data_IF_878270023197
#
_entry.id   IF_878270023197
#
_cell.length_a   1.000
_cell.length_b   1.000
_cell.length_c   1.000
_cell.angle_alpha   90.00
_cell.angle_beta   90.00
_cell.angle_gamma   90.00
#
_symmetry.space_group_name_H-M   'P 1'
#
loop_
_entity.id
_entity.type
_entity.pdbx_description
1 polymer ?
#
# COMPACT_ATOMS: atom_id res chain seq x y z
N UNK A 1 -6.76 -13.31 -7.09
CA UNK A 1 -5.26 -12.96 -8.19
C UNK A 1 -5.01 -11.92 -8.80
N UNK A 2 -4.50 -10.93 -7.79
CA UNK A 2 -3.56 -9.32 -8.39
C UNK A 2 -2.62 -9.95 -9.14
N UNK A 3 -2.81 -8.80 -10.53
CA UNK A 3 -1.19 -8.93 -11.53
C UNK A 3 -0.62 -8.30 -10.85
N UNK A 4 0.48 -9.13 -10.56
CA UNK A 4 2.27 -8.73 -10.10
C UNK A 4 2.48 -8.18 -11.54
N UNK A 5 1.85 -7.54 -12.79
CA UNK A 5 2.18 -7.39 -13.88
C UNK A 5 2.92 -6.07 -14.21
N UNK A 6 3.15 -4.98 -12.93
CA UNK A 6 4.31 -4.32 -12.86
C UNK A 6 5.83 -4.90 -12.46
N UNK A 7 5.37 -6.04 -11.24
CA UNK A 7 7.09 -6.33 -11.67
C UNK A 7 7.40 -7.55 -12.83
N UNK A 8 6.40 -7.92 -13.61
CA UNK A 8 6.80 -8.76 -14.89
C UNK A 8 7.29 -7.66 -16.05
N UNK A 9 6.65 -6.32 -16.14
CA UNK A 9 7.09 -5.09 -16.88
C UNK A 9 8.59 -4.72 -16.56
N UNK A 10 9.05 -4.45 -15.76
CA UNK A 10 10.69 -4.45 -14.95
C UNK A 10 11.51 -5.38 -15.65
N UNK A 11 11.64 -6.46 -15.84
CA UNK A 11 13.18 -7.39 -16.29
C UNK A 11 12.08 -8.09 -16.97
N UNK A 12 11.10 -9.04 -17.02
CA UNK A 12 10.59 -10.12 -17.66
C UNK A 12 11.15 -11.69 -17.13
N UNK A 13 11.85 -11.63 -15.82
CA UNK A 13 12.43 -12.68 -15.25
C UNK A 13 11.41 -13.27 -14.41
N UNK A 14 11.41 -14.51 -14.60
CA UNK A 14 10.73 -15.50 -13.54
C UNK A 14 11.18 -15.40 -11.79
N UNK A 15 12.47 -15.08 -11.83
CA UNK A 15 13.72 -15.56 -11.08
C UNK A 15 13.03 -14.31 -9.88
N UNK A 16 12.72 -12.97 -10.14
CA UNK A 16 12.75 -12.01 -9.27
C UNK A 16 11.09 -11.45 -8.84
N UNK A 17 10.17 -12.08 -9.87
CA UNK A 17 8.51 -12.35 -9.54
C UNK A 17 8.45 -13.19 -8.27
N UNK A 18 9.43 -14.52 -8.44
CA UNK A 18 9.29 -15.50 -7.50
C UNK A 18 10.03 -15.13 -6.49
N UNK A 19 11.17 -14.34 -6.57
CA UNK A 19 11.44 -13.52 -5.16
C UNK A 19 10.43 -12.49 -3.94
N UNK A 20 9.59 -12.01 -5.21
CA UNK A 20 9.05 -10.69 -4.71
C UNK A 20 7.35 -11.36 -3.85
N UNK A 21 7.05 -12.79 -4.31
CA UNK A 21 6.01 -14.30 -4.14
C UNK A 21 6.33 -14.49 -2.64
N UNK A 22 8.26 -14.96 -2.65
CA UNK A 22 8.07 -15.44 -1.46
C UNK A 22 8.40 -14.12 0.15
N UNK A 23 8.85 -12.90 -0.84
CA UNK A 23 8.80 -12.08 0.26
C UNK A 23 7.33 -11.31 1.09
N UNK A 24 6.46 -11.75 -0.08
CA UNK A 24 5.02 -11.60 0.22
C UNK A 24 4.64 -12.59 1.29
N UNK A 25 5.15 -13.56 1.48
CA UNK A 25 4.98 -15.26 1.66
C UNK A 25 5.25 -14.65 2.80
N UNK A 26 6.23 -14.39 3.37
CA UNK A 26 7.17 -14.49 4.65
C UNK A 26 6.58 -12.47 5.21
N UNK A 27 6.09 -12.08 5.07
CA UNK A 27 5.47 -10.40 5.67
C UNK A 27 4.12 -10.74 5.95
N UNK A 28 3.67 -11.74 5.49
CA UNK A 28 2.03 -12.27 5.65
C UNK A 28 1.82 -12.99 6.70
N UNK A 29 2.95 -14.05 6.17
CA UNK A 29 3.24 -14.52 7.71
C UNK A 29 3.60 -13.99 8.98
N UNK A 30 4.69 -13.42 9.12
CA UNK A 30 4.91 -11.98 9.98
C UNK A 30 3.87 -11.69 10.83
N UNK A 31 3.18 -11.02 9.99
CA UNK A 31 2.02 -10.02 10.07
C UNK A 31 0.99 -11.28 10.98
N UNK A 32 1.09 -12.15 10.37
CA UNK A 32 -0.19 -12.96 11.11
C UNK A 32 0.35 -13.19 12.74
N UNK A 33 1.71 -14.05 12.45
CA UNK A 33 2.20 -14.85 13.91
C UNK A 33 2.71 -13.42 15.05
N UNK A 34 3.25 -12.29 14.54
CA UNK A 34 3.70 -11.38 15.60
C UNK A 34 2.51 -10.04 15.70
N UNK A 35 2.48 -9.22 14.53
CA UNK A 35 1.46 -8.49 15.06
C UNK A 35 0.02 -8.82 14.93
N UNK A 36 -0.22 -10.18 14.90
CA UNK A 36 -1.80 -11.03 15.23
C UNK A 36 -2.79 -10.11 14.13
N UNK A 37 -1.87 -9.53 12.74
CA UNK A 37 -2.72 -9.12 11.60
C UNK A 37 -3.06 -10.30 10.65
N UNK A 38 -3.87 -11.13 10.41
CA UNK A 38 -4.49 -11.15 9.43
C UNK A 38 -4.57 -10.92 7.70
N UNK A 39 -3.61 -10.37 7.28
CA UNK A 39 -3.94 -9.65 5.99
C UNK A 39 -3.71 -10.27 4.51
N UNK A 40 -3.69 -11.70 4.52
CA UNK A 40 -3.01 -11.86 3.31
C UNK A 40 -3.02 -14.00 3.92
N UNK A 41 -2.97 -14.66 2.71
CA UNK A 41 -2.70 -15.87 2.55
C UNK A 41 -0.94 -16.14 2.45
N UNK A 42 -0.58 -17.11 3.45
CA UNK A 42 0.61 -17.61 3.89
C UNK A 42 0.78 -19.09 3.31
N UNK A 43 2.01 -19.56 3.02
CA UNK A 43 2.66 -21.02 3.58
C UNK A 43 2.69 -21.19 5.26
N UNK A 44 2.30 -21.74 5.97
CA UNK A 44 2.28 -22.34 7.32
C UNK A 44 3.25 -23.19 7.21
N UNK A 45 3.43 -24.48 6.70
CA UNK A 45 4.17 -25.40 6.51
C UNK A 45 5.72 -25.00 7.08
N UNK A 46 6.36 -23.68 6.54
CA UNK A 46 7.73 -23.46 7.06
C UNK A 46 7.76 -22.49 7.78
N UNK A 47 8.90 -22.15 8.93
CA UNK A 47 9.14 -21.47 9.86
C UNK A 47 8.85 -19.93 9.39
N UNK A 48 9.00 -19.03 10.85
CA UNK A 48 9.22 -17.81 9.93
C UNK A 48 10.72 -17.46 9.64
N UNK A 49 11.43 -17.90 10.47
CA UNK A 49 13.00 -17.84 10.55
C UNK A 49 13.67 -18.50 8.85
N UNK A 50 12.95 -19.92 8.75
CA UNK A 50 13.62 -20.53 7.63
C UNK A 50 13.29 -18.94 6.67
N UNK A 51 11.92 -18.90 6.32
CA UNK A 51 11.32 -18.12 5.35
C UNK A 51 12.82 -16.77 5.19
N UNK A 52 12.74 -16.35 6.44
CA UNK A 52 13.54 -15.15 6.68
C UNK A 52 15.26 -15.21 5.82
N UNK A 53 15.67 -16.58 6.42
CA UNK A 53 17.12 -16.97 6.24
C UNK A 53 17.04 -17.21 4.77
N UNK A 54 16.00 -17.48 3.97
CA UNK A 54 16.23 -18.08 2.50
C UNK A 54 15.70 -16.30 1.77
N UNK A 55 15.07 -15.86 2.03
CA UNK A 55 14.83 -14.07 1.80
C UNK A 55 16.23 -13.68 1.82
N UNK A 56 16.95 -13.51 3.00
CA UNK A 56 18.49 -12.84 2.77
C UNK A 56 19.14 -13.38 1.65
N UNK A 57 19.15 -14.45 1.65
CA UNK A 57 19.71 -15.59 0.46
C UNK A 57 19.59 -15.04 -0.89
N UNK A 58 18.26 -14.99 -0.95
CA UNK A 58 17.77 -14.90 -2.11
C UNK A 58 17.99 -12.98 -2.96
N UNK A 59 18.11 -12.45 -1.80
CA UNK A 59 18.68 -11.13 -1.94
C UNK A 59 19.81 -10.55 -2.59
N UNK A 60 20.96 -11.66 -1.93
CA UNK A 60 22.47 -11.19 -1.95
C UNK A 60 22.32 -12.05 -3.77
N UNK A 61 21.53 -13.01 -3.87
CA UNK A 61 21.67 -13.66 -5.32
C UNK A 61 21.07 -12.80 -6.29
N UNK A 62 19.93 -11.84 -5.79
CA UNK A 62 19.57 -11.02 -6.62
C UNK A 62 20.41 -9.83 -6.61
N UNK A 63 20.85 -9.09 -5.86
CA UNK A 63 21.49 -7.74 -6.12
C UNK A 63 22.85 -8.31 -7.20
N UNK A 64 23.82 -9.70 -6.61
CA UNK A 64 24.66 -9.88 -7.96
C UNK A 64 23.79 -10.02 -9.09
N UNK A 65 23.07 -10.29 -9.56
CA UNK A 65 22.17 -10.56 -11.22
C UNK A 65 22.01 -9.39 -11.26
N UNK A 66 21.60 -8.43 -10.75
CA UNK A 66 21.19 -7.14 -11.13
C UNK A 66 22.74 -6.17 -11.57
N UNK A 67 23.39 -6.70 -9.99
CA UNK A 67 24.79 -5.45 -10.31
C UNK A 67 25.46 -5.96 -10.83
N UNK A 68 25.58 -7.14 -11.94
CA UNK A 68 26.07 -8.15 -12.43
C UNK A 68 27.61 -8.11 -11.37
N UNK A 69 27.73 -8.42 -10.82
CA UNK A 69 28.72 -8.55 -9.93
C UNK A 69 28.51 -9.44 -9.01
N UNK A 70 30.02 -10.41 -8.87
CA UNK A 70 30.11 -11.46 -7.94
C UNK A 70 30.39 -10.94 -6.74
N UNK A 71 29.53 -10.88 -5.38
CA UNK A 71 30.14 -10.40 -4.14
C UNK A 71 30.97 -11.35 -3.67
N UNK A 72 32.13 -10.97 -3.01
CA UNK A 72 32.93 -12.09 -2.44
C UNK A 72 32.59 -12.27 -1.23
N UNK A 73 33.12 -13.50 -1.00
CA UNK A 73 32.37 -14.06 0.38
C UNK A 73 32.98 -12.98 1.69
N UNK A 74 34.48 -12.57 1.88
CA UNK A 74 34.72 -11.60 2.19
C UNK A 74 34.71 -9.85 1.67
N UNK A 75 33.20 -9.07 1.94
CA UNK A 75 33.44 -8.23 1.62
C UNK A 75 33.94 -7.31 2.63
N UNK A 76 34.52 -6.14 1.98
CA UNK A 76 35.13 -4.93 2.28
C UNK A 76 34.44 -3.80 2.03
N UNK A 77 34.37 -2.70 2.24
CA UNK A 77 33.44 -1.53 2.47
C UNK A 77 34.11 -0.90 0.95
N UNK A 78 35.21 -1.10 0.67
CA UNK A 78 36.57 -0.68 -0.60
C UNK A 78 35.68 -1.07 -1.70
N UNK A 79 34.74 -2.69 -1.83
CA UNK A 79 34.12 -3.27 -3.05
C UNK A 79 33.03 -2.56 -3.24
N UNK A 80 32.10 -2.07 -1.95
CA UNK A 80 30.67 -1.37 -2.39
C UNK A 80 31.17 0.17 -3.12
N UNK A 81 32.24 0.62 -2.59
CA UNK A 81 32.75 2.10 -3.40
C UNK A 81 33.35 1.79 -5.00
N UNK A 82 34.18 0.65 -4.90
CA UNK A 82 34.61 0.51 -6.67
C UNK A 82 33.33 -0.21 -7.15
N UNK A 83 32.52 -0.64 -7.03
CA UNK A 83 31.08 -1.02 -7.32
C UNK A 83 29.99 -0.53 -7.41
N UNK A 84 29.39 0.89 -7.48
CA UNK A 84 28.46 1.66 -7.04
C UNK A 84 27.47 0.93 -7.43
N UNK A 85 27.35 -0.01 -8.88
CA UNK A 85 26.03 -0.73 -9.17
C UNK A 85 25.81 -1.57 -8.28
N UNK A 86 26.27 -2.29 -7.28
CA UNK A 86 25.62 -2.86 -6.07
C UNK A 86 24.58 -2.37 -5.55
N UNK A 87 25.06 -0.95 -5.13
CA UNK A 87 24.31 -0.13 -4.19
C UNK A 87 22.64 0.32 -5.07
N UNK A 88 22.88 0.07 -6.17
CA UNK A 88 21.66 0.65 -7.04
C UNK A 88 20.92 -0.69 -7.34
N UNK A 89 21.52 -1.81 -7.12
CA UNK A 89 20.67 -3.15 -7.39
C UNK A 89 19.89 -3.26 -6.17
N UNK A 90 20.55 -2.86 -5.42
CA UNK A 90 20.25 -3.21 -3.86
C UNK A 90 18.84 -2.42 -3.11
N UNK A 91 18.90 -0.73 -3.94
CA UNK A 91 17.57 -0.51 -3.89
C UNK A 91 16.82 -0.47 -4.42
N UNK A 92 16.98 -0.91 -5.81
CA UNK A 92 15.85 -1.06 -7.21
C UNK A 92 15.15 -2.42 -6.69
N UNK A 93 15.80 -3.31 -6.07
CA UNK A 93 15.63 -4.72 -5.15
C UNK A 93 14.14 -4.32 -3.81
N UNK A 94 14.80 -3.64 -3.17
CA UNK A 94 13.99 -2.91 -2.01
C UNK A 94 12.39 -2.21 -2.35
N UNK A 95 12.66 -1.31 -3.57
CA UNK A 95 11.64 -0.64 -4.00
C UNK A 95 10.63 -1.58 -4.77
N UNK A 96 11.16 -2.52 -5.40
CA UNK A 96 10.07 -3.77 -6.16
C UNK A 96 9.71 -4.48 -5.40
N UNK A 97 10.35 -4.50 -3.79
CA UNK A 97 9.62 -5.65 -2.99
C UNK A 97 8.32 -5.11 -2.05
N UNK A 98 8.46 -3.66 -2.00
CA UNK A 98 7.68 -2.81 -1.17
C UNK A 98 6.50 -2.59 -1.88
N UNK A 99 6.87 -2.45 -3.66
CA UNK A 99 5.68 -1.64 -4.27
C UNK A 99 5.20 -3.37 -5.31
N UNK A 100 5.36 -4.98 -4.17
CA UNK A 100 4.79 -5.61 -4.34
C UNK A 100 3.84 -6.25 -3.12
N UNK A 101 3.92 -5.92 -2.16
CA UNK A 101 2.96 -6.02 -0.79
C UNK A 101 2.27 -4.79 -0.14
N UNK A 102 2.84 -3.40 -0.42
CA UNK A 102 2.19 -2.76 0.64
C UNK A 102 0.55 -2.36 -0.57
N UNK A 103 0.64 -2.31 -1.93
CA UNK A 103 -0.62 -2.50 -2.59
C UNK A 103 -1.55 -3.51 -1.70
N UNK A 104 -1.37 -4.43 -1.25
CA UNK A 104 -2.25 -5.41 -0.78
C UNK A 104 -2.72 -5.25 0.66
N UNK A 105 -1.21 -4.87 1.22
CA UNK A 105 -1.47 -4.30 2.65
C UNK A 105 -2.72 -3.64 3.07
N UNK A 106 -2.40 -2.46 2.30
CA UNK A 106 -3.56 -1.33 2.10
C UNK A 106 -5.04 -1.93 1.77
N UNK A 107 -5.20 -2.43 0.99
CA UNK A 107 -6.48 -3.05 0.52
C UNK A 107 -7.07 -3.77 1.86
N UNK A 108 -6.24 -4.98 2.43
CA UNK A 108 -6.74 -5.61 3.30
C UNK A 108 -7.25 -4.86 5.11
N UNK A 109 -6.29 -3.52 4.67
CA UNK A 109 -6.37 -3.13 6.30
C UNK A 109 -7.38 -1.92 6.31
N UNK A 110 -7.87 -1.09 5.38
CA UNK A 110 -8.44 -0.19 5.05
C UNK A 110 -9.66 0.21 3.99
N UNK A 111 -9.20 -0.72 2.93
CA UNK A 111 -10.30 -1.31 1.91
C UNK A 111 -12.12 -1.45 2.32
N UNK A 112 -12.14 -2.03 3.40
CA UNK A 112 -13.41 -2.54 3.55
C UNK A 112 -14.27 -0.60 4.03
N UNK A 113 -13.44 0.44 4.40
CA UNK A 113 -13.72 1.67 4.17
C UNK A 113 -13.91 2.91 3.34
N UNK A 114 -12.87 2.67 2.35
CA UNK A 114 -12.43 3.27 1.24
C UNK A 114 -12.19 2.50 0.14
N UNK A 115 -12.85 3.59 -1.17
CA UNK A 115 -12.97 3.29 -2.27
C UNK A 115 -11.44 3.39 -2.86
N UNK A 116 -10.75 2.56 -2.98
CA UNK A 116 -9.28 2.10 -3.44
C UNK A 116 -9.40 2.02 -5.13
N UNK A 117 -8.55 3.44 -5.84
CA UNK A 117 -8.60 2.88 -7.08
C UNK A 117 -6.91 3.36 -7.69
N UNK A 118 -6.46 2.43 -7.93
CA UNK A 118 -5.01 2.33 -8.57
C UNK A 118 -4.94 3.22 -9.95
N UNK A 119 -4.13 4.12 -9.71
CA UNK A 119 -4.09 5.32 -10.71
C UNK A 119 -2.49 5.16 -11.50
N UNK A 120 -2.64 5.53 -12.61
CA UNK A 120 -1.37 5.92 -13.48
C UNK A 120 -0.31 6.83 -12.70
N UNK A 121 0.97 6.94 -13.11
CA UNK A 121 1.86 8.22 -12.77
C UNK A 121 1.42 9.44 -13.33
N UNK A 122 0.85 10.34 -12.73
CA UNK A 122 0.56 11.94 -13.14
C UNK A 122 -0.88 11.96 -13.62
N UNK A 123 -1.78 10.71 -13.21
CA UNK A 123 -3.21 10.75 -13.63
C UNK A 123 -3.77 11.39 -11.82
N UNK A 124 -5.11 11.85 -12.22
CA UNK A 124 -5.93 11.86 -11.27
C UNK A 124 -6.66 11.19 -11.19
N UNK A 125 -7.67 10.69 -9.81
CA UNK A 125 -8.66 10.13 -9.67
C UNK A 125 -9.67 10.77 -9.58
N UNK A 126 -10.86 10.68 -10.46
CA UNK A 126 -12.21 11.09 -10.15
C UNK A 126 -13.37 10.49 -9.90
N UNK A 127 -13.84 11.16 -9.03
CA UNK A 127 -14.88 10.35 -8.15
C UNK A 127 -16.35 11.03 -8.46
N UNK A 128 -17.45 10.30 -8.91
CA UNK A 128 -18.78 10.91 -9.44
C UNK A 128 -19.44 10.72 -8.12
N UNK A 129 -19.95 12.32 -7.97
CA UNK A 129 -20.99 11.87 -6.16
C UNK A 129 -22.11 12.13 -7.26
N UNK A 130 -22.84 11.20 -7.21
CA UNK A 130 -24.23 11.06 -7.18
C UNK A 130 -25.28 11.83 -5.95
N UNK A 131 -26.06 12.86 -6.81
CA UNK A 131 -26.93 13.25 -5.55
C UNK A 131 -28.05 12.10 -4.84
N UNK A 132 -27.95 12.00 -3.17
CA UNK A 132 -28.95 11.39 -2.82
C UNK A 132 -30.54 11.73 -2.82
N UNK A 133 -30.96 13.06 -2.85
CA UNK A 133 -32.10 13.29 -3.10
C UNK A 133 -32.74 13.00 -3.77
N UNK A 134 -34.06 12.87 -2.95
CA UNK A 134 -35.71 12.15 -4.07
C UNK A 134 -36.05 13.34 -4.66
N UNK A 135 -36.40 12.25 -5.68
CA UNK A 135 -37.37 13.24 -6.96
C UNK A 135 -38.60 14.30 -6.07
N UNK A 136 -38.71 15.06 -6.22
CA UNK A 136 -40.32 15.89 -6.12
C UNK A 136 -41.45 15.49 -6.46
N UNK A 137 -42.22 14.53 -5.71
CA UNK A 137 -43.47 13.95 -6.39
C UNK A 137 -44.87 15.81 -6.44
N UNK A 138 -44.97 15.97 -6.96
CA UNK A 138 -46.57 17.00 -7.34
C UNK A 138 -47.70 16.64 -7.57
N UNK A 139 -48.57 16.68 -7.01
CA UNK A 139 -49.85 16.02 -6.76
C UNK A 139 -50.85 17.39 -7.64
N UNK A 140 -51.44 16.74 -8.79
CA UNK A 140 -52.03 17.75 -9.66
C UNK A 140 -53.88 17.45 -9.57
N UNK A 141 -54.87 18.32 -9.47
CA UNK A 141 -55.91 18.08 -9.89
C UNK A 141 -56.57 17.43 -11.09
N UNK A 142 -57.29 16.45 -11.51
CA UNK A 142 -57.77 16.21 -12.64
C UNK A 142 -57.59 16.81 -13.49
N UNK A 143 -57.25 16.97 -14.58
CA UNK A 143 -57.31 17.99 -15.54
C UNK A 143 -55.82 18.94 -15.72
N UNK A 144 -55.35 18.89 -14.50
CA UNK A 144 -54.28 19.71 -14.80
C UNK A 144 -52.88 18.83 -14.64
N UNK A 145 -52.20 19.36 -15.57
CA UNK A 145 -50.28 18.99 -15.75
C UNK A 145 -49.56 20.19 -14.71
N UNK A 146 -49.17 20.09 -13.48
CA UNK A 146 -48.10 20.53 -12.96
C UNK A 146 -47.03 19.84 -12.68
N UNK A 147 -46.39 18.82 -13.40
CA UNK A 147 -45.48 18.18 -13.66
C UNK A 147 -43.77 19.08 -14.26
N UNK A 148 -43.07 19.40 -13.28
CA UNK A 148 -42.06 20.08 -14.11
C UNK A 148 -40.94 19.06 -14.05
N UNK A 149 -40.02 19.20 -15.09
CA UNK A 149 -38.57 18.29 -15.34
C UNK A 149 -37.74 18.36 -14.61
N UNK A 150 -37.25 17.32 -13.70
CA UNK A 150 -36.24 17.10 -12.88
C UNK A 150 -35.31 16.80 -13.65
N UNK A 151 -34.62 17.04 -13.51
CA UNK A 151 -32.53 16.70 -13.59
C UNK A 151 -31.31 16.48 -12.54
N UNK A 152 -31.62 15.02 -12.38
CA UNK A 152 -30.59 14.82 -11.76
C UNK A 152 -28.86 15.45 -11.95
N UNK A 153 -28.72 16.53 -11.05
CA UNK A 153 -27.01 16.64 -11.30
C UNK A 153 -26.27 15.73 -10.78
N UNK A 154 -25.20 15.41 -10.93
CA UNK A 154 -23.94 14.32 -10.36
C UNK A 154 -22.98 15.25 -10.99
N UNK A 155 -22.33 15.23 -9.37
CA UNK A 155 -20.94 16.08 -9.24
C UNK A 155 -19.65 14.88 -9.67
N UNK A 156 -18.50 15.70 -9.95
CA UNK A 156 -17.16 14.95 -9.82
C UNK A 156 -16.36 15.71 -9.12
N UNK A 157 -15.69 14.90 -8.35
CA UNK A 157 -14.67 15.14 -7.54
C UNK A 157 -13.40 14.53 -7.70
N UNK A 158 -12.39 15.80 -8.32
CA UNK A 158 -10.68 15.45 -8.64
C UNK A 158 -10.37 15.17 -7.16
N UNK A 159 -9.22 14.09 -6.93
CA UNK A 159 -8.33 14.07 -5.88
C UNK A 159 -7.09 14.53 -6.73
N UNK A 160 -6.06 15.14 -6.17
CA UNK A 160 -4.82 15.20 -6.28
C UNK A 160 -4.14 13.94 -5.62
N UNK A 161 -2.98 13.33 -6.70
CA UNK A 161 -2.42 12.36 -5.54
C UNK A 161 -1.37 12.68 -4.49
N UNK A 162 -1.14 12.57 -3.28
CA UNK A 162 -0.25 13.13 -2.28
C UNK A 162 0.80 12.07 -2.26
N UNK A 163 2.25 12.54 -2.14
CA UNK A 163 3.52 11.68 -2.00
C UNK A 163 4.11 11.00 -0.77
N UNK A 164 3.77 10.01 -0.10
CA UNK A 164 4.37 9.50 0.77
C UNK A 164 5.51 8.86 0.74
N UNK A 165 6.59 9.71 1.22
CA UNK A 165 7.91 9.37 0.89
C UNK A 165 8.56 8.80 2.51
N UNK A 166 9.39 7.55 2.65
CA UNK A 166 10.38 7.10 3.24
C UNK A 166 11.85 7.43 2.92
N UNK A 167 12.68 7.96 3.34
CA UNK A 167 14.11 8.01 3.53
C UNK A 167 14.65 7.11 4.63
N UNK A 168 15.12 5.89 4.46
CA UNK A 168 15.37 5.02 5.43
C UNK A 168 17.52 4.51 5.11
N UNK A 169 18.09 5.17 6.31
CA UNK A 169 19.22 4.79 6.19
C UNK A 169 19.89 3.37 6.29
N UNK A 170 20.34 2.73 5.99
CA UNK A 170 20.81 1.31 6.31
C UNK A 170 22.36 1.40 5.59
N UNK A 171 23.29 0.78 6.84
CA UNK A 171 24.50 0.32 6.41
C UNK A 171 24.55 -0.58 5.65
N UNK A 172 24.55 -0.40 4.06
CA UNK A 172 24.56 -1.16 3.10
C UNK A 172 25.76 -2.60 3.59
N UNK A 173 26.98 -2.02 3.57
CA UNK A 173 27.99 -3.08 4.20
C UNK A 173 27.73 -3.87 5.05
N UNK A 174 26.73 -3.40 6.03
CA UNK A 174 26.37 -4.30 7.31
C UNK A 174 25.40 -5.47 6.56
N UNK A 175 24.28 -4.96 6.08
CA UNK A 175 23.28 -6.15 4.99
C UNK A 175 23.74 -7.05 4.44
N UNK A 176 24.96 -6.38 3.05
CA UNK A 176 25.96 -7.28 2.37
C UNK A 176 26.36 -8.44 3.13
N UNK A 177 26.92 -7.88 4.62
CA UNK A 177 27.90 -8.55 5.57
C UNK A 177 27.00 -9.63 6.19
N UNK A 178 25.73 -9.83 6.20
CA UNK A 178 24.91 -10.63 6.67
C UNK A 178 25.05 -10.27 8.26
N UNK A 179 25.18 -9.08 8.83
CA UNK A 179 25.03 -8.63 10.03
C UNK A 179 23.53 -7.65 10.91
N UNK A 180 23.05 -7.58 9.30
CA UNK A 180 21.87 -7.14 8.93
C UNK A 180 20.97 -7.25 8.56
N UNK A 181 19.59 -7.55 8.76
CA UNK A 181 18.60 -8.14 7.49
C UNK A 181 17.95 -7.44 7.30
N UNK A 182 18.25 -7.62 5.59
CA UNK A 182 17.06 -6.75 4.90
C UNK A 182 16.08 -6.97 4.96
N UNK A 183 15.39 -8.59 5.13
CA UNK A 183 13.91 -8.94 5.26
C UNK A 183 13.58 -7.67 6.46
N UNK A 184 14.04 -7.41 7.51
CA UNK A 184 13.37 -6.73 8.18
C UNK A 184 13.64 -5.62 8.61
N UNK A 185 14.90 -4.58 7.33
CA UNK A 185 13.88 -3.52 7.19
C UNK A 185 12.95 -2.65 6.19
N UNK A 186 13.17 -4.00 4.91
CA UNK A 186 11.68 -3.46 4.35
C UNK A 186 10.14 -4.28 4.77
N UNK A 187 10.32 -4.53 5.41
CA UNK A 187 9.19 -5.07 6.64
C UNK A 187 9.18 -3.83 7.50
N UNK A 188 9.96 -3.34 8.28
CA UNK A 188 9.67 -1.67 8.70
C UNK A 188 8.96 -0.94 7.78
N UNK A 189 9.84 -0.58 6.65
CA UNK A 189 9.63 0.14 5.86
C UNK A 189 8.41 0.13 5.18
N UNK A 190 7.96 -1.18 4.52
CA UNK A 190 6.14 -1.37 4.40
C UNK A 190 4.91 -0.57 5.90
N UNK A 191 5.31 -1.56 6.78
CA UNK A 191 4.92 -1.29 8.38
C UNK A 191 4.40 0.37 8.48
N UNK A 192 5.83 0.59 8.13
CA UNK A 192 5.71 2.74 8.60
C UNK A 192 4.72 3.22 7.33
N UNK A 193 4.76 2.88 6.13
CA UNK A 193 3.96 3.38 4.95
C UNK A 193 2.47 3.20 5.41
N UNK A 194 2.30 1.66 6.23
CA UNK A 194 0.57 1.37 6.15
C UNK A 194 0.30 2.07 7.22
N UNK A 195 1.31 2.00 8.44
CA UNK A 195 0.78 3.20 9.28
C UNK A 195 -0.13 4.43 8.98
N UNK A 196 1.10 5.07 8.09
CA UNK A 196 0.78 6.27 7.57
C UNK A 196 -0.14 6.57 6.83
N UNK A 197 -0.40 5.59 5.66
CA UNK A 197 -1.42 5.92 5.15
C UNK A 197 -2.98 5.41 5.51
N UNK A 198 -3.10 4.56 6.87
CA UNK A 198 -3.84 4.06 7.50
C UNK A 198 -4.08 5.80 8.46
N UNK A 199 -3.37 6.23 8.83
CA UNK A 199 -3.74 7.29 9.97
C UNK A 199 -4.13 8.56 8.48
N UNK A 200 -3.62 8.68 7.81
CA UNK A 200 -4.38 9.61 6.93
C UNK A 200 -5.89 9.46 6.21
N UNK A 201 -6.34 8.00 5.89
CA UNK A 201 -7.28 7.84 5.92
C UNK A 201 -8.36 8.12 7.00
N UNK A 202 -7.30 7.66 8.30
CA UNK A 202 -8.59 7.90 9.29
C UNK A 202 -8.88 9.56 9.84
N UNK A 203 -7.65 10.27 9.41
CA UNK A 203 -7.97 12.02 9.30
C UNK A 203 -8.70 12.14 8.42
N UNK A 204 -9.04 11.27 7.30
CA UNK A 204 -9.52 12.20 6.14
C UNK A 204 -10.98 11.94 6.03
N UNK A 205 -11.85 10.55 7.25
CA UNK A 205 -12.94 10.40 7.70
C UNK A 205 -13.32 10.81 8.73
N UNK A 206 -12.42 11.47 9.75
CA UNK A 206 -13.03 12.06 10.79
C UNK A 206 -13.45 13.82 10.06
N UNK A 207 -12.51 14.15 9.48
CA UNK A 207 -12.47 15.84 8.88
C UNK A 207 -13.52 15.66 7.95
N UNK A 208 -13.90 14.51 7.21
CA UNK A 208 -15.24 14.57 6.80
C UNK A 208 -16.70 14.58 7.77
N UNK A 209 -16.54 13.70 9.03
CA UNK A 209 -17.75 14.02 9.94
C UNK A 209 -18.08 15.17 10.44
N UNK A 210 -16.67 15.73 10.91
CA UNK A 210 -16.67 17.18 10.87
C UNK A 210 -17.09 18.18 10.54
N UNK A 211 -17.05 17.86 8.82
CA UNK A 211 -16.65 18.70 7.90
C UNK A 211 -18.33 19.36 7.84
N UNK A 212 -18.14 20.95 7.32
CA UNK A 212 -19.78 21.39 6.89
C UNK A 212 -20.89 20.89 6.00
N UNK A 213 -20.43 19.96 5.16
CA UNK A 213 -21.27 19.16 4.93
C UNK A 213 -22.44 18.15 5.36
N UNK A 214 -21.63 18.24 6.43
CA UNK A 214 -22.38 17.12 7.20
C UNK A 214 -23.92 17.92 8.21
N UNK A 215 -25.09 17.62 7.95
CA UNK A 215 -25.89 18.64 8.77
C UNK A 215 -25.46 18.20 10.58
N UNK A 216 -25.36 19.39 11.53
CA UNK A 216 -25.15 19.63 12.87
C UNK A 216 -25.81 18.85 13.38
N UNK A 217 -26.87 18.29 12.97
CA UNK A 217 -27.90 17.51 13.77
C UNK A 217 -27.26 15.71 14.17
N UNK A 218 -26.67 15.56 12.40
CA UNK A 218 -26.19 14.49 13.10
C UNK A 218 -24.83 14.45 13.45
N UNK A 219 -24.19 15.12 14.29
CA UNK A 219 -22.67 15.21 14.62
C UNK A 219 -23.05 15.72 16.06
N UNK A 220 -22.78 14.46 17.08
CA UNK A 220 -22.72 14.71 18.24
C UNK A 220 -21.17 14.76 18.69
N UNK A 221 -21.36 15.78 19.45
CA UNK A 221 -19.29 16.13 20.12
C UNK A 221 -20.22 15.53 21.82
N UNK A 222 -19.33 14.33 21.86
CA UNK A 222 -19.10 14.30 23.47
C UNK A 222 -20.42 13.18 23.45
N UNK A 223 -19.81 11.84 23.91
CA UNK A 223 -20.50 10.43 23.95
C UNK A 223 -20.96 10.82 25.88
N UNK A 224 -22.15 10.70 25.68
CA UNK A 224 -23.09 10.74 27.24
C UNK A 224 -23.97 9.54 27.33
N UNK A 225 -24.23 8.61 28.11
CA UNK A 225 -24.88 7.70 28.81
C UNK A 225 -26.88 8.11 28.09
N UNK A 226 -26.79 9.46 28.25
CA UNK A 226 -28.08 10.16 27.93
C UNK A 226 -28.36 10.49 26.40
N UNK A 227 -27.18 10.04 25.79
CA UNK A 227 -27.42 10.39 24.20
C UNK A 227 -27.66 9.95 23.29
N UNK A 228 -27.76 8.66 23.54
CA UNK A 228 -28.67 7.15 22.79
C UNK A 228 -29.91 7.27 22.59
#
# INVERSE_FOLDING_TARGET
MRDLSIVKSANGNDTTLKFAERFRDYYFHFMSEVAKKNLGTFDSSVSLQAKEDRINKDFMTEVQRFANFQIPENLEPAHIVTHPTIGWAAFAIVDMLIQAVLPETIVNSIGTYTDIRNIGWGDSAQFEIKPRALMTISTAGHGQRTTFRQKEFSSNKTLLPVNHDITVYASLYKVLAGKETLADYVRKAILSMDTEMTRDAYSAFHAGLNGTDYPSALVKTGYTQDTL
#
